data_IF_711762958051
#
_entry.id   IF_711762958051
#
_cell.length_a   1.000
_cell.length_b   1.000
_cell.length_c   1.000
_cell.angle_alpha   90.00
_cell.angle_beta   90.00
_cell.angle_gamma   90.00
#
_symmetry.space_group_name_H-M   'P 1'
#
loop_
_entity.id
_entity.type
_entity.pdbx_description
1 polymer ?
#
# COMPACT_ATOMS: atom_id res chain seq x y z
N UNK A 1 47.80 -7.82 -33.56
CA UNK A 1 47.80 -6.78 -32.76
C UNK A 1 46.85 -5.48 -33.25
N UNK A 2 47.53 -4.86 -34.72
CA UNK A 2 46.52 -3.98 -35.37
C UNK A 2 44.61 -4.22 -35.19
N UNK A 3 44.62 -4.71 -35.91
CA UNK A 3 43.19 -5.53 -36.04
C UNK A 3 42.55 -5.57 -34.78
N UNK A 4 42.96 -6.05 -33.58
CA UNK A 4 42.47 -6.09 -31.97
C UNK A 4 42.75 -4.57 -31.77
N UNK A 5 43.64 -3.86 -32.35
CA UNK A 5 43.54 -2.49 -31.91
C UNK A 5 42.69 -1.50 -32.40
N UNK A 6 42.25 -1.88 -33.67
CA UNK A 6 41.20 -1.17 -34.83
C UNK A 6 39.80 -1.73 -34.21
N UNK A 7 39.44 -2.81 -33.73
CA UNK A 7 38.43 -3.39 -33.42
C UNK A 7 38.07 -2.82 -32.17
N UNK A 8 38.88 -2.21 -31.02
CA UNK A 8 38.72 -1.78 -29.46
C UNK A 8 38.36 -0.18 -30.19
N UNK A 9 39.12 0.21 -30.71
CA UNK A 9 39.14 1.94 -31.02
C UNK A 9 37.82 1.52 -31.69
N UNK A 10 36.99 1.24 -32.85
CA UNK A 10 35.92 1.13 -33.19
C UNK A 10 34.77 1.11 -32.07
N UNK A 11 35.06 0.34 -31.28
CA UNK A 11 33.43 -0.12 -30.44
C UNK A 11 33.85 1.10 -28.97
N UNK A 12 35.18 1.80 -28.77
CA UNK A 12 35.38 3.13 -28.16
C UNK A 12 34.69 3.82 -28.68
N UNK A 13 34.74 4.04 -30.16
CA UNK A 13 34.24 5.51 -30.22
C UNK A 13 33.02 5.17 -30.77
N UNK A 14 31.91 4.31 -31.22
CA UNK A 14 30.72 4.21 -30.46
C UNK A 14 30.09 3.89 -29.27
N UNK A 15 30.79 3.31 -28.51
CA UNK A 15 30.51 3.69 -27.18
C UNK A 15 29.97 5.14 -26.47
N UNK A 16 31.05 6.24 -27.02
CA UNK A 16 31.46 7.72 -26.74
C UNK A 16 30.36 8.38 -27.24
N UNK A 17 30.04 7.91 -28.92
CA UNK A 17 29.18 8.65 -29.57
C UNK A 17 28.11 8.49 -29.25
N UNK A 18 27.31 6.74 -28.95
CA UNK A 18 25.80 6.45 -28.08
C UNK A 18 25.99 7.25 -26.84
N UNK A 19 26.65 6.98 -25.95
CA UNK A 19 26.68 7.94 -24.93
C UNK A 19 27.01 9.34 -24.78
N UNK A 20 26.88 10.02 -26.03
CA UNK A 20 26.89 11.52 -26.10
C UNK A 20 25.53 12.11 -26.78
N UNK A 21 25.33 10.91 -27.21
CA UNK A 21 24.12 10.96 -27.69
C UNK A 21 22.82 10.97 -26.42
N UNK A 22 22.97 9.80 -25.87
CA UNK A 22 22.29 9.54 -24.84
C UNK A 22 22.06 10.59 -24.10
N UNK A 23 23.35 11.19 -23.24
CA UNK A 23 23.10 12.40 -22.70
C UNK A 23 22.38 13.49 -23.38
N UNK A 24 22.93 13.98 -24.51
CA UNK A 24 22.55 15.03 -25.39
C UNK A 24 20.82 15.31 -25.12
N UNK A 25 19.96 13.57 -25.65
CA UNK A 25 19.08 13.76 -25.31
C UNK A 25 18.13 13.93 -24.17
N UNK A 26 19.00 12.89 -23.00
CA UNK A 26 18.27 12.79 -21.28
C UNK A 26 18.40 14.62 -20.98
N UNK A 27 19.00 15.55 -21.67
CA UNK A 27 19.71 16.41 -20.76
C UNK A 27 19.07 17.70 -21.31
N UNK A 28 17.99 17.53 -22.15
CA UNK A 28 17.17 18.35 -22.98
C UNK A 28 15.52 17.44 -22.17
N UNK A 29 15.38 16.24 -22.47
CA UNK A 29 14.05 15.46 -22.03
C UNK A 29 13.93 16.29 -20.11
N UNK A 30 14.92 15.91 -19.88
CA UNK A 30 14.60 15.84 -17.89
C UNK A 30 14.22 16.54 -17.86
N UNK A 31 14.38 18.39 -17.88
CA UNK A 31 13.82 19.84 -17.39
C UNK A 31 12.52 19.20 -18.11
N UNK A 32 11.98 18.91 -19.53
CA UNK A 32 10.82 19.23 -19.96
C UNK A 32 10.36 18.22 -19.11
N UNK A 33 10.42 16.65 -18.75
CA UNK A 33 9.92 16.06 -17.77
C UNK A 33 9.46 16.54 -16.39
N UNK A 34 10.72 16.52 -15.94
CA UNK A 34 9.66 17.82 -14.60
C UNK A 34 9.05 18.01 -14.67
N UNK A 35 9.15 19.26 -15.58
CA UNK A 35 7.99 20.16 -16.04
C UNK A 35 6.81 19.95 -15.52
N UNK A 36 6.72 19.01 -16.54
CA UNK A 36 5.12 18.28 -17.21
C UNK A 36 5.05 17.11 -15.50
N UNK A 37 5.57 16.70 -14.92
CA UNK A 37 5.29 15.82 -13.72
C UNK A 37 5.25 16.82 -12.76
N UNK A 38 5.30 17.73 -12.51
CA UNK A 38 5.51 19.41 -11.49
C UNK A 38 4.11 19.77 -12.32
N UNK A 39 3.40 19.87 -13.65
CA UNK A 39 1.97 20.54 -14.06
C UNK A 39 0.90 19.49 -13.58
N UNK A 40 1.37 18.17 -13.66
CA UNK A 40 0.33 16.75 -13.13
C UNK A 40 0.23 16.81 -11.87
N UNK A 41 0.78 17.32 -10.89
CA UNK A 41 1.14 17.07 -9.68
C UNK A 41 0.50 18.66 -8.95
N UNK A 42 0.64 19.22 -9.15
CA UNK A 42 0.20 20.73 -9.17
C UNK A 42 -1.49 20.90 -9.76
N UNK A 43 -1.99 19.78 -10.84
CA UNK A 43 -3.18 19.83 -11.21
C UNK A 43 -4.01 19.01 -10.31
N UNK A 44 -3.31 17.85 -9.86
CA UNK A 44 -4.16 16.29 -9.49
C UNK A 44 -4.34 17.34 -7.50
N UNK A 45 -3.32 18.20 -7.10
CA UNK A 45 -3.43 19.00 -6.09
C UNK A 45 -4.99 19.89 -5.90
N UNK A 46 -4.97 20.80 -6.72
CA UNK A 46 -6.55 21.71 -7.68
C UNK A 46 -7.29 20.53 -7.59
N UNK A 47 -7.29 19.55 -8.06
CA UNK A 47 -8.25 18.71 -8.94
C UNK A 47 -8.93 18.22 -7.26
N UNK A 48 -7.81 17.26 -6.28
CA UNK A 48 -8.57 16.73 -4.88
C UNK A 48 -8.53 18.00 -4.45
N UNK A 49 -7.91 18.95 -4.22
CA UNK A 49 -7.91 20.01 -2.74
C UNK A 49 -8.55 21.68 -3.79
N UNK A 50 -9.71 21.81 -4.14
CA UNK A 50 -9.90 23.12 -4.68
C UNK A 50 -9.16 24.30 -3.41
N UNK A 51 -9.42 24.38 -2.16
CA UNK A 51 -9.10 25.57 -1.42
C UNK A 51 -7.71 25.24 -1.08
N UNK A 52 -6.67 24.82 -1.85
CA UNK A 52 -5.17 24.26 -1.89
C UNK A 52 -4.39 26.06 -1.57
N UNK A 53 -4.05 26.25 -0.85
CA UNK A 53 -3.61 27.67 -0.71
C UNK A 53 -1.55 27.03 -0.71
N UNK A 54 -0.85 26.07 0.31
CA UNK A 54 0.12 25.85 0.80
C UNK A 54 0.40 24.49 0.91
N UNK A 55 1.47 23.89 0.59
CA UNK A 55 1.72 22.60 1.03
C UNK A 55 2.93 22.00 1.61
N UNK A 56 3.31 21.21 1.82
CA UNK A 56 4.54 20.65 2.87
C UNK A 56 4.37 19.19 2.29
N UNK A 57 6.01 18.91 1.56
CA UNK A 57 6.12 17.70 1.32
C UNK A 57 7.45 16.83 2.02
N UNK A 58 6.91 15.63 2.27
CA UNK A 58 7.38 14.46 3.33
C UNK A 58 7.71 13.12 2.31
N UNK A 59 8.95 12.73 2.27
CA UNK A 59 9.43 11.62 1.52
C UNK A 59 9.18 10.34 2.99
N UNK A 60 8.84 9.18 1.99
CA UNK A 60 9.01 8.02 3.18
C UNK A 60 9.85 6.89 2.51
N UNK A 61 9.85 5.91 2.62
CA UNK A 61 10.22 4.59 2.03
C UNK A 61 9.24 3.76 1.11
N UNK A 62 7.63 4.49 1.32
CA UNK A 62 6.60 3.71 0.40
C UNK A 62 6.70 4.72 -0.59
N UNK A 63 6.56 6.51 -0.51
CA UNK A 63 6.48 7.15 -1.53
C UNK A 63 6.44 8.48 -0.74
N UNK A 64 5.84 9.52 -1.77
CA UNK A 64 5.35 10.86 -1.29
C UNK A 64 4.53 11.59 -0.70
N UNK A 65 4.57 11.92 0.80
CA UNK A 65 3.41 12.51 1.31
C UNK A 65 3.08 14.47 1.14
N UNK A 66 2.17 14.49 0.43
CA UNK A 66 2.16 16.46 0.56
C UNK A 66 1.00 16.68 1.35
N UNK A 67 1.17 17.45 2.64
CA UNK A 67 0.19 17.51 3.42
C UNK A 67 -0.30 19.04 2.95
N UNK A 68 -1.29 19.45 2.67
CA UNK A 68 -2.16 19.99 2.06
C UNK A 68 -3.22 21.24 2.98
N UNK A 69 -2.54 22.62 3.17
CA UNK A 69 -3.25 23.45 3.94
C UNK A 69 -4.46 24.35 3.32
N UNK A 70 -5.43 24.80 3.31
CA UNK A 70 -6.20 26.31 3.50
C UNK A 70 -5.32 27.38 3.67
N UNK A 71 -5.87 28.68 2.72
CA UNK A 71 -5.34 29.86 3.67
C UNK A 71 -5.34 30.60 4.78
N UNK A 72 -6.03 29.81 5.86
CA UNK A 72 -6.11 30.11 7.40
C UNK A 72 -5.09 29.05 7.84
N UNK A 73 -4.12 28.24 7.17
CA UNK A 73 -3.23 27.30 7.84
C UNK A 73 -4.01 26.21 8.37
N UNK A 74 -5.31 25.49 8.03
CA UNK A 74 -5.58 24.50 8.46
C UNK A 74 -5.34 23.53 7.90
N UNK A 75 -4.78 21.97 8.37
CA UNK A 75 -4.83 20.73 7.21
C UNK A 75 -6.44 20.71 6.48
N UNK A 76 -6.22 20.54 5.16
CA UNK A 76 -7.45 20.38 4.35
C UNK A 76 -7.51 18.47 4.19
N UNK A 77 -6.29 17.79 4.18
CA UNK A 77 -5.47 16.38 4.12
C UNK A 77 -4.25 16.60 3.62
N UNK A 78 -4.50 15.38 3.08
CA UNK A 78 -2.93 14.80 2.53
C UNK A 78 -3.09 13.93 1.61
N UNK A 79 -2.18 14.51 0.41
CA UNK A 79 -1.79 13.77 -0.77
C UNK A 79 -0.78 12.74 -0.83
N UNK A 80 -0.88 11.47 -1.14
CA UNK A 80 -0.21 10.37 -0.83
C UNK A 80 0.17 10.08 -3.17
N UNK A 81 1.10 10.12 -2.78
CA UNK A 81 1.93 9.63 -4.55
C UNK A 81 2.60 8.51 -3.98
N UNK A 82 2.11 7.51 -4.06
CA UNK A 82 2.78 6.09 -4.14
C UNK A 82 3.16 5.16 -5.23
N UNK A 83 3.73 4.03 -4.65
CA UNK A 83 3.94 2.92 -6.07
C UNK A 83 3.97 1.38 -5.14
N UNK A 84 2.98 0.89 -6.27
CA UNK A 84 2.67 -0.45 -5.25
C UNK A 84 3.05 -1.66 -6.71
N UNK A 85 3.63 -3.00 -6.17
CA UNK A 85 3.41 -4.28 -7.42
C UNK A 85 2.56 -4.57 -7.68
N UNK A 86 1.57 -4.40 -8.66
CA UNK A 86 1.11 -5.37 -9.87
C UNK A 86 0.91 -6.80 -9.84
N UNK A 87 0.41 -7.10 -10.85
CA UNK A 87 1.06 -8.68 -11.54
C UNK A 87 1.80 -8.59 -12.63
N UNK A 88 1.43 -7.36 -13.24
CA UNK A 88 2.24 -7.15 -14.55
C UNK A 88 3.91 -5.99 -14.40
N UNK A 89 3.93 -5.29 -13.40
CA UNK A 89 4.45 -4.64 -12.52
C UNK A 89 4.54 -3.59 -11.52
N UNK A 90 5.15 -2.56 -11.38
CA UNK A 90 5.39 -1.05 -11.24
C UNK A 90 3.71 -0.57 -11.39
N UNK A 91 2.86 0.13 -10.69
CA UNK A 91 1.92 0.85 -10.99
C UNK A 91 2.24 1.81 -9.79
N UNK A 92 1.60 3.66 -10.57
CA UNK A 92 1.76 4.87 -9.59
C UNK A 92 0.78 5.31 -9.51
N UNK A 93 -0.08 5.56 -8.39
CA UNK A 93 -0.91 6.49 -8.06
C UNK A 93 -0.83 7.45 -7.23
N UNK A 94 -1.93 8.74 -7.50
CA UNK A 94 -2.05 9.42 -6.37
C UNK A 94 -3.14 9.04 -5.53
N UNK A 95 -3.70 9.35 -4.16
CA UNK A 95 -4.75 9.50 -3.19
C UNK A 95 -4.78 10.53 -2.37
N UNK A 96 -5.93 10.91 -2.07
CA UNK A 96 -6.20 12.16 -1.39
C UNK A 96 -7.12 11.58 -0.75
N UNK A 97 -6.60 11.99 1.00
CA UNK A 97 -7.30 11.56 2.00
C UNK A 97 -7.51 12.71 2.80
N UNK A 98 -8.34 13.05 3.46
CA UNK A 98 -9.66 14.27 4.28
C UNK A 98 -8.31 13.94 5.14
N UNK A 99 -8.93 15.57 6.21
CA UNK A 99 -8.62 15.60 7.54
C UNK A 99 -9.36 14.83 8.71
N UNK A 100 -10.28 14.26 7.97
CA UNK A 100 -10.94 13.03 8.67
C UNK A 100 -10.76 12.18 8.40
N UNK A 101 -9.59 11.79 7.81
CA UNK A 101 -9.16 10.37 7.46
C UNK A 101 -9.80 9.21 6.39
N UNK A 102 -10.67 10.19 5.41
CA UNK A 102 -11.51 9.41 4.18
C UNK A 102 -11.05 9.89 3.37
N UNK A 103 -11.40 8.51 2.13
CA UNK A 103 -10.51 8.37 0.81
C UNK A 103 -11.30 9.54 0.24
N UNK A 104 -10.86 10.72 -0.38
CA UNK A 104 -11.63 11.84 -1.53
C UNK A 104 -10.84 12.08 -2.75
N UNK A 105 -10.42 11.22 -3.09
CA UNK A 105 -9.76 11.07 -4.73
C UNK A 105 -9.04 9.76 -4.82
N UNK A 106 -8.77 9.11 -5.85
CA UNK A 106 -7.78 8.23 -6.23
C UNK A 106 -7.57 9.13 -7.38
N UNK A 107 -6.27 8.56 -8.59
CA UNK A 107 -5.99 8.36 -9.47
C UNK A 107 -4.87 7.94 -9.92
N UNK A 108 -4.94 6.84 -10.82
CA UNK A 108 -4.01 6.31 -11.31
C UNK A 108 -3.03 6.61 -12.30
N UNK A 109 -1.61 6.91 -11.94
CA UNK A 109 -0.72 7.79 -12.97
C UNK A 109 -0.06 7.21 -13.90
N UNK A 110 0.34 5.83 -13.63
CA UNK A 110 0.83 4.73 -14.15
C UNK A 110 0.75 3.37 -13.95
N UNK A 111 0.42 3.03 -15.24
CA UNK A 111 0.12 1.23 -14.85
C UNK A 111 0.45 0.24 -16.31
N UNK A 112 0.99 1.38 -16.94
CA UNK A 112 1.69 0.65 -18.43
C UNK A 112 2.24 -0.56 -17.96
N UNK A 113 2.82 -1.17 -17.05
CA UNK A 113 3.42 -2.26 -16.83
C UNK A 113 2.22 -3.33 -16.14
N UNK A 114 0.82 -3.06 -16.41
CA UNK A 114 0.26 -4.30 -15.99
C UNK A 114 -0.66 -4.61 -17.40
N UNK A 115 -1.66 -5.83 -17.83
CA UNK A 115 -1.74 -6.54 -18.73
C UNK A 115 -2.84 -5.15 -19.49
N UNK A 116 -3.07 -5.18 -20.79
CA UNK A 116 -3.91 -3.88 -21.58
C UNK A 116 -5.11 -4.84 -21.33
N UNK A 117 -6.33 -4.09 -20.53
CA UNK A 117 -7.96 -4.91 -20.66
C UNK A 117 -8.07 -6.29 -19.29
N UNK A 118 -7.19 -6.19 -18.71
CA UNK A 118 -7.13 -6.72 -17.65
C UNK A 118 -6.82 -6.08 -15.90
N UNK A 119 -5.16 -5.73 -16.43
CA UNK A 119 -4.99 -5.53 -15.05
C UNK A 119 -5.41 -3.63 -14.92
N UNK A 120 -5.44 -3.12 -15.96
CA UNK A 120 -5.70 -1.80 -16.10
C UNK A 120 -6.79 -1.73 -15.41
N UNK A 121 -8.10 -2.35 -14.88
CA UNK A 121 -9.18 -2.62 -14.51
C UNK A 121 -8.80 -1.28 -13.11
N UNK A 122 -7.90 -1.41 -12.65
CA UNK A 122 -7.31 -0.57 -11.18
C UNK A 122 -7.56 1.14 -11.72
N UNK A 123 -7.49 1.38 -12.86
CA UNK A 123 -7.17 2.69 -13.14
C UNK A 123 -8.83 3.05 -13.51
N UNK A 124 -9.60 2.35 -13.51
CA UNK A 124 -11.07 2.74 -14.48
C UNK A 124 -12.06 3.20 -13.11
N UNK A 125 -12.69 3.98 -13.62
CA UNK A 125 -13.63 4.68 -12.16
C UNK A 125 -14.37 3.67 -11.67
N UNK A 126 -15.17 2.70 -12.33
CA UNK A 126 -15.72 2.01 -11.71
C UNK A 126 -14.85 0.72 -10.94
N UNK A 127 -14.12 0.59 -10.69
CA UNK A 127 -12.96 0.42 -9.37
C UNK A 127 -12.97 0.83 -8.48
N UNK A 128 -12.41 2.56 -8.69
CA UNK A 128 -11.76 3.11 -7.86
C UNK A 128 -13.14 3.94 -7.30
N UNK A 129 -14.47 4.19 -7.55
CA UNK A 129 -15.74 4.21 -6.69
C UNK A 129 -15.58 3.43 -5.81
N UNK A 130 -15.20 2.04 -5.61
CA UNK A 130 -15.72 1.18 -4.64
C UNK A 130 -14.52 1.27 -3.41
N UNK A 131 -13.05 2.12 -3.40
CA UNK A 131 -12.62 2.63 -2.57
C UNK A 131 -13.28 4.05 -2.28
N UNK A 132 -13.75 4.64 -2.74
CA UNK A 132 -14.06 6.57 -2.53
C UNK A 132 -14.80 6.57 -1.11
N UNK A 133 -14.54 6.78 -0.31
CA UNK A 133 -15.34 7.50 0.98
C UNK A 133 -14.91 6.68 2.33
N UNK A 134 -14.07 5.33 1.84
CA UNK A 134 -13.14 4.46 3.00
C UNK A 134 -12.32 5.14 3.55
N UNK A 135 -12.16 5.06 4.67
CA UNK A 135 -11.01 6.09 5.41
C UNK A 135 -10.53 4.65 6.69
N UNK A 136 -9.86 5.69 7.75
CA UNK A 136 -9.51 5.09 9.03
C UNK A 136 -10.84 4.16 9.76
N UNK A 137 -10.59 3.04 10.21
CA UNK A 137 -11.34 2.39 11.10
C UNK A 137 -12.46 1.75 10.21
N UNK A 138 -12.54 2.11 8.87
CA UNK A 138 -12.91 1.05 7.94
C UNK A 138 -12.15 -0.16 7.36
N UNK A 139 -13.21 -1.35 7.19
CA UNK A 139 -12.72 -2.48 7.08
C UNK A 139 -12.37 -2.25 5.30
N UNK A 140 -11.11 -2.69 4.91
CA UNK A 140 -10.70 -2.70 3.29
C UNK A 140 -9.70 -3.84 3.01
N UNK A 141 -10.54 -4.98 3.12
CA UNK A 141 -9.82 -6.13 2.90
C UNK A 141 -10.66 -6.56 1.08
N UNK A 142 -8.95 -6.85 0.64
CA UNK A 142 -9.86 -7.26 -0.69
C UNK A 142 -10.55 -8.61 -0.84
N UNK A 143 -11.83 -8.44 -2.01
CA UNK A 143 -12.48 -9.85 -1.95
C UNK A 143 -13.22 -9.80 -0.66
N UNK A 144 -12.98 -9.30 0.12
CA UNK A 144 -14.18 -9.08 1.46
C UNK A 144 -14.81 -8.00 1.76
N UNK A 145 -14.51 -6.64 1.54
CA UNK A 145 -15.28 -5.22 1.90
C UNK A 145 -14.66 -4.66 0.87
N UNK A 146 -13.80 -4.94 0.18
CA UNK A 146 -13.89 -4.13 -1.50
C UNK A 146 -13.72 -5.53 -2.34
N UNK A 147 -14.81 -5.66 -3.00
CA UNK A 147 -14.88 -6.53 -4.49
C UNK A 147 -13.68 -6.68 -5.41
N UNK A 148 -12.97 -7.35 -5.57
CA UNK A 148 -11.48 -7.65 -6.67
C UNK A 148 -12.86 -7.79 -7.92
N UNK A 149 -11.70 -7.79 -8.86
CA UNK A 149 -12.61 -8.20 -10.32
C UNK A 149 -12.07 -9.58 -10.89
N UNK A 150 -12.62 -10.08 -11.50
CA UNK A 150 -12.23 -11.54 -11.74
C UNK A 150 -11.84 -11.36 -13.16
N UNK A 151 -10.42 -12.35 -13.03
CA UNK A 151 -9.39 -12.33 -14.15
C UNK A 151 -8.22 -11.18 -13.62
N UNK A 152 -8.28 -9.99 -12.63
CA UNK A 152 -7.57 -9.31 -12.37
C UNK A 152 -7.47 -8.95 -10.62
N UNK A 153 -7.47 -10.37 -10.38
CA UNK A 153 -7.52 -10.31 -8.90
C UNK A 153 -6.21 -9.92 -7.99
N UNK A 154 -5.14 -9.91 -8.48
CA UNK A 154 -3.67 -9.88 -7.88
C UNK A 154 -3.55 -8.89 -8.40
N UNK A 155 -4.04 -8.14 -9.63
CA UNK A 155 -4.09 -6.40 -9.60
C UNK A 155 -4.87 -5.11 -8.71
N UNK A 156 -6.31 -5.96 -8.56
CA UNK A 156 -6.69 -5.56 -7.46
C UNK A 156 -6.89 -5.50 -6.69
N UNK A 157 -6.12 -6.64 -5.86
CA UNK A 157 -5.96 -6.74 -4.66
C UNK A 157 -4.90 -6.30 -4.35
N UNK A 158 -3.60 -5.98 -5.00
CA UNK A 158 -2.69 -4.87 -4.99
C UNK A 158 -3.25 -3.86 -4.53
N UNK A 159 -3.89 -3.50 -5.57
CA UNK A 159 -4.32 -1.82 -5.44
C UNK A 159 -5.19 -1.51 -4.00
N UNK A 160 -5.88 -2.49 -3.42
CA UNK A 160 -6.53 -2.65 -2.26
C UNK A 160 -5.89 -2.39 -1.05
N UNK A 161 -4.93 -3.15 -1.13
CA UNK A 161 -3.98 -3.02 -0.02
C UNK A 161 -3.14 -1.77 -0.06
N UNK A 162 -2.36 -1.37 -0.94
CA UNK A 162 -1.88 -0.37 -1.24
C UNK A 162 -2.46 0.90 -0.47
N UNK A 163 -3.73 1.35 -0.98
CA UNK A 163 -4.96 1.77 -0.59
C UNK A 163 -4.80 2.11 1.06
N UNK A 164 -5.37 1.24 1.39
CA UNK A 164 -5.23 0.56 3.32
C UNK A 164 -3.86 0.97 3.51
N UNK A 165 -2.97 0.85 3.22
CA UNK A 165 -1.43 1.03 3.77
C UNK A 165 -1.38 2.36 4.13
N UNK A 166 -1.95 3.36 2.94
CA UNK A 166 -1.53 4.50 2.67
C UNK A 166 -2.78 5.27 3.84
N UNK A 167 -4.06 4.70 3.81
CA UNK A 167 -4.53 5.40 4.64
C UNK A 167 -4.38 5.40 5.93
N UNK A 168 -3.48 4.24 6.82
CA UNK A 168 -3.20 3.84 7.70
C UNK A 168 -1.65 4.87 8.28
N UNK A 169 -1.03 4.68 7.05
CA UNK A 169 -0.08 5.85 7.13
C UNK A 169 -0.29 7.09 6.97
N UNK A 170 -1.66 7.51 6.40
CA UNK A 170 -1.39 8.82 6.85
C UNK A 170 -2.33 9.49 8.28
N UNK A 171 -2.76 8.54 8.65
CA UNK A 171 -3.90 8.36 9.95
C UNK A 171 -2.56 9.24 10.85
N UNK A 172 -1.30 7.94 11.20
CA UNK A 172 -1.06 7.71 12.09
C UNK A 172 0.12 8.89 12.38
N UNK A 173 0.96 8.64 11.13
CA UNK A 173 1.99 9.84 10.60
C UNK A 173 1.33 11.49 10.72
N UNK A 174 0.31 11.69 9.85
CA UNK A 174 -0.10 12.96 9.33
C UNK A 174 -1.70 13.49 10.35
N UNK A 175 -2.60 12.79 10.38
CA UNK A 175 -3.67 13.05 11.18
C UNK A 175 -3.48 12.70 12.82
N UNK A 176 -2.48 12.97 13.38
CA UNK A 176 -3.14 12.18 14.68
C UNK A 176 -3.94 11.17 15.42
N UNK A 177 -4.24 10.43 14.24
CA UNK A 177 -5.31 9.79 14.25
C UNK A 177 -4.60 8.29 14.88
N UNK A 178 -4.34 7.65 15.92
CA UNK A 178 -4.09 6.75 16.56
C UNK A 178 -5.14 5.77 15.92
N UNK A 179 -4.96 4.55 15.45
CA UNK A 179 -6.13 3.87 15.24
C UNK A 179 -6.84 3.30 16.76
N UNK A 180 -7.78 3.41 17.17
CA UNK A 180 -8.06 2.97 18.50
C UNK A 180 -7.96 1.27 18.34
N UNK A 181 -6.28 1.49 19.15
CA UNK A 181 -6.67 -0.28 19.38
C UNK A 181 -7.43 -1.57 19.38
N UNK A 182 -6.95 -2.16 18.36
CA UNK A 182 -8.47 -3.14 18.77
C UNK A 182 -8.15 -3.94 19.97
N UNK A 183 -9.32 -3.36 20.78
CA UNK A 183 -9.62 -3.71 21.95
C UNK A 183 -10.10 -5.22 22.31
N UNK A 184 -9.02 -6.24 22.57
CA UNK A 184 -8.74 -7.34 22.80
C UNK A 184 -9.82 -8.00 24.24
N UNK A 185 -9.77 -6.72 24.79
CA UNK A 185 -10.42 -7.27 25.67
C UNK A 185 -12.33 -7.36 25.71
N UNK A 186 -12.71 -6.90 24.48
CA UNK A 186 -14.02 -6.95 23.88
C UNK A 186 -14.48 -8.05 23.37
N UNK A 187 -13.10 -8.67 22.47
CA UNK A 187 -13.45 -9.78 22.44
C UNK A 187 -14.36 -11.11 22.71
N UNK A 188 -14.84 -11.52 22.54
CA UNK A 188 -15.35 -13.00 23.38
C UNK A 188 -14.29 -14.20 23.14
N UNK A 189 -13.96 -14.78 24.21
CA UNK A 189 -13.66 -16.08 24.52
C UNK A 189 -13.76 -16.93 23.31
N UNK A 190 -12.85 -18.01 22.41
CA UNK A 190 -13.00 -18.64 21.39
C UNK A 190 -11.84 -18.62 20.44
N UNK A 191 -11.84 -19.58 19.12
CA UNK A 191 -11.31 -19.57 18.07
C UNK A 191 -11.77 -19.16 17.04
N UNK A 192 -11.05 -18.31 16.29
CA UNK A 192 -11.70 -17.67 15.20
C UNK A 192 -10.80 -16.95 14.21
N UNK A 193 -11.28 -17.72 12.97
CA UNK A 193 -10.13 -17.88 11.73
C UNK A 193 -10.10 -16.48 10.69
N UNK A 194 -8.95 -15.86 10.36
CA UNK A 194 -8.86 -14.82 9.61
C UNK A 194 -8.04 -15.11 8.73
N UNK A 195 -7.98 -14.41 7.66
CA UNK A 195 -7.39 -13.95 6.51
C UNK A 195 -6.72 -12.95 6.14
N UNK A 196 -5.32 -13.28 5.86
CA UNK A 196 -4.44 -11.74 5.74
C UNK A 196 -3.63 -12.25 4.28
N UNK A 197 -3.75 -11.11 3.73
CA UNK A 197 -3.13 -11.19 2.42
C UNK A 197 -1.40 -10.79 2.57
N UNK A 198 -0.68 -11.62 1.88
CA UNK A 198 0.98 -11.91 1.86
C UNK A 198 1.08 -11.23 1.25
N UNK A 199 2.86 -11.47 0.72
CA UNK A 199 3.54 -11.01 -0.28
C UNK A 199 2.97 -11.61 -1.71
N UNK A 200 2.46 -12.73 -1.90
CA UNK A 200 2.57 -13.80 -2.61
C UNK A 200 0.92 -14.22 -2.89
N UNK A 201 0.33 -14.29 -1.75
CA UNK A 201 -0.75 -15.01 -1.68
C UNK A 201 -1.17 -14.89 -0.30
N UNK A 202 -2.65 -15.03 -0.03
CA UNK A 202 -3.48 -15.44 1.43
C UNK A 202 -2.67 -16.39 2.82
N UNK A 203 -2.55 -15.27 3.89
CA UNK A 203 -2.00 -15.98 5.08
C UNK A 203 -3.62 -16.34 5.50
N UNK A 204 -3.78 -17.55 6.19
CA UNK A 204 -5.04 -17.80 7.29
C UNK A 204 -4.79 -18.48 8.38
N UNK A 205 -4.88 -17.63 9.42
CA UNK A 205 -4.38 -18.03 10.58
C UNK A 205 -6.05 -17.90 11.49
N UNK A 206 -5.52 -18.72 12.62
CA UNK A 206 -6.62 -19.56 13.47
C UNK A 206 -5.65 -18.59 14.95
N UNK A 207 -6.66 -17.88 15.57
CA UNK A 207 -6.64 -16.80 16.48
C UNK A 207 -7.48 -17.55 17.60
N UNK A 208 -6.46 -17.82 18.96
CA UNK A 208 -7.63 -18.03 20.50
C UNK A 208 -7.30 -17.32 21.30
N UNK A 209 -8.43 -16.41 21.79
CA UNK A 209 -8.89 -15.35 22.65
C UNK A 209 -9.41 -16.21 23.98
N UNK A 210 -8.61 -15.64 24.76
CA UNK A 210 -9.33 -16.50 26.24
C UNK A 210 -8.75 -15.33 27.36
N UNK A 211 -9.78 -15.04 27.77
CA UNK A 211 -9.55 -13.60 28.91
C UNK A 211 -9.56 -12.80 28.73
N UNK A 212 -10.06 -12.12 27.65
CA UNK A 212 -9.55 -10.91 26.38
C UNK A 212 -8.58 -10.57 26.51
N UNK A 213 -7.60 -11.88 25.95
CA UNK A 213 -6.53 -11.85 25.64
C UNK A 213 -6.48 -12.54 24.60
N UNK A 214 -5.40 -12.57 23.31
CA UNK A 214 -4.86 -13.56 22.56
C UNK A 214 -3.82 -14.39 23.60
N UNK A 215 -3.92 -15.51 23.15
CA UNK A 215 -3.35 -16.60 24.10
C UNK A 215 -2.58 -17.73 22.96
N UNK A 216 -3.44 -17.75 21.71
CA UNK A 216 -2.30 -19.10 20.58
C UNK A 216 -2.49 -18.02 19.17
N UNK A 217 -1.78 -18.10 18.51
CA UNK A 217 -1.92 -17.95 16.76
C UNK A 217 -1.47 -18.58 16.16
N UNK A 218 -2.02 -19.70 15.01
CA UNK A 218 -1.58 -20.66 14.41
C UNK A 218 -1.88 -20.44 13.05
N UNK A 219 -0.82 -20.80 12.21
CA UNK A 219 -0.70 -20.38 10.73
C UNK A 219 -1.63 -22.18 10.32
N UNK A 220 -3.04 -21.98 9.57
CA UNK A 220 -3.36 -22.58 9.13
C UNK A 220 -3.34 -23.06 7.64
N UNK A 221 -2.75 -21.78 6.40
CA UNK A 221 -2.40 -22.20 5.04
C UNK A 221 -1.73 -20.25 4.86
N UNK A 222 -0.65 -20.88 4.02
CA UNK A 222 0.46 -19.35 3.21
C UNK A 222 0.13 -20.17 2.23
N UNK A 223 0.83 -18.96 1.22
CA UNK A 223 0.89 -18.94 -0.11
C UNK A 223 2.11 -18.29 -0.37
N UNK A 224 2.93 -17.87 0.72
CA UNK A 224 4.28 -17.40 0.44
C UNK A 224 5.56 -17.79 -0.02
N UNK A 225 6.68 -17.72 0.04
CA UNK A 225 7.50 -17.79 0.04
C UNK A 225 8.41 -18.64 1.14
N UNK A 226 8.55 -19.99 1.66
CA UNK A 226 9.07 -20.26 3.08
C UNK A 226 9.95 -20.23 3.78
N UNK A 227 10.95 -19.49 2.89
CA UNK A 227 12.13 -18.71 3.56
C UNK A 227 11.51 -17.18 4.34
N UNK A 228 11.23 -16.79 3.49
CA UNK A 228 10.84 -15.19 3.47
C UNK A 228 9.69 -15.22 4.55
N UNK A 229 8.53 -16.23 4.65
CA UNK A 229 7.48 -16.44 5.50
C UNK A 229 7.99 -17.20 7.16
N UNK A 230 8.85 -18.15 6.95
CA UNK A 230 9.63 -18.69 8.38
C UNK A 230 9.65 -17.33 9.38
N UNK A 231 10.75 -16.53 8.55
CA UNK A 231 11.12 -15.11 9.56
C UNK A 231 10.13 -14.24 9.72
N UNK A 232 9.18 -13.99 9.44
CA UNK A 232 7.78 -13.38 9.48
C UNK A 232 7.19 -13.88 11.05
N UNK A 233 6.94 -15.55 10.29
CA UNK A 233 6.38 -16.47 11.34
C UNK A 233 6.75 -16.62 12.51
N UNK A 234 8.07 -16.69 12.82
CA UNK A 234 8.90 -17.26 13.95
C UNK A 234 8.89 -15.46 14.97
N UNK A 235 8.38 -14.58 14.11
CA UNK A 235 8.33 -12.75 15.14
C UNK A 235 7.16 -12.55 15.52
N UNK A 236 6.53 -12.33 14.39
CA UNK A 236 4.98 -11.49 14.16
C UNK A 236 3.86 -12.23 15.27
N UNK A 237 3.64 -13.29 15.29
CA UNK A 237 2.44 -14.08 16.09
C UNK A 237 3.49 -13.65 17.55
N UNK A 238 4.21 -13.95 17.91
CA UNK A 238 4.29 -14.02 19.38
C UNK A 238 4.68 -12.71 19.73
N UNK A 239 4.69 -11.50 18.91
CA UNK A 239 4.57 -10.19 19.62
C UNK A 239 3.29 -9.47 19.63
N UNK A 240 2.62 -10.26 19.02
CA UNK A 240 1.05 -9.81 18.92
C UNK A 240 0.84 -10.50 20.52
N UNK A 241 1.38 -11.96 20.69
CA UNK A 241 0.63 -12.56 21.69
C UNK A 241 1.15 -11.50 23.27
N UNK A 242 2.70 -11.32 23.34
CA UNK A 242 3.13 -10.57 24.31
C UNK A 242 2.52 -8.96 24.60
N UNK A 243 2.75 -7.92 23.26
CA UNK A 243 2.27 -6.93 23.27
C UNK A 243 0.99 -6.91 23.39
N UNK A 244 0.08 -7.39 22.90
CA UNK A 244 -1.34 -8.01 23.21
C UNK A 244 -1.84 -6.24 22.39
N UNK A 245 -0.89 -6.18 20.72
CA UNK A 245 -1.47 -4.78 19.99
C UNK A 245 -1.19 -5.41 18.50
N UNK A 246 -1.70 -5.44 17.62
CA UNK A 246 -1.61 -5.77 16.49
C UNK A 246 -0.26 -4.86 15.66
N UNK A 247 -0.07 -3.59 16.45
CA UNK A 247 0.94 -2.52 15.89
C UNK A 247 2.18 -3.19 16.17
N UNK A 248 2.31 -3.92 16.04
CA UNK A 248 3.83 -5.07 15.85
C UNK A 248 4.93 -4.19 14.56
N UNK A 249 6.19 -3.91 14.97
CA UNK A 249 7.00 -3.60 14.35
C UNK A 249 7.25 -4.56 13.12
N UNK A 250 7.04 -4.53 11.85
CA UNK A 250 7.46 -5.57 10.34
C UNK A 250 8.87 -5.86 10.21
N UNK A 251 9.58 -4.86 10.81
CA UNK A 251 11.06 -4.89 10.52
C UNK A 251 11.82 -6.45 10.11
N UNK A 252 11.48 -7.25 9.60
CA UNK A 252 11.77 -8.85 9.54
C UNK A 252 12.65 -8.71 7.94
N UNK A 253 12.50 -7.62 7.15
CA UNK A 253 13.24 -8.10 6.19
C UNK A 253 12.04 -9.02 4.92
N UNK A 254 10.76 -9.07 5.63
CA UNK A 254 9.43 -10.00 5.16
C UNK A 254 8.26 -8.98 4.89
N UNK A 255 8.41 -7.72 4.87
CA UNK A 255 7.55 -6.50 4.82
C UNK A 255 6.54 -7.20 4.98
N UNK A 256 5.70 -7.60 3.39
CA UNK A 256 4.89 -8.70 3.02
C UNK A 256 3.93 -9.19 3.49
N UNK A 257 4.71 -10.13 4.08
CA UNK A 257 4.30 -11.38 4.52
C UNK A 257 4.31 -10.76 6.39
N UNK A 258 4.85 -10.69 7.01
CA UNK A 258 4.48 -9.97 8.08
C UNK A 258 3.43 -8.86 7.89
N UNK A 259 2.75 -8.27 7.48
CA UNK A 259 2.04 -7.42 7.22
C UNK A 259 0.57 -8.05 7.07
N UNK A 260 0.75 -9.48 6.33
CA UNK A 260 0.00 -10.37 6.04
C UNK A 260 -0.48 -11.38 7.24
N UNK A 261 0.05 -11.15 8.08
CA UNK A 261 0.10 -12.00 9.10
C UNK A 261 -1.25 -11.22 10.09
N UNK A 262 -0.26 -10.17 10.48
CA UNK A 262 -1.02 -8.99 11.00
C UNK A 262 -2.59 -8.46 10.81
N UNK A 263 -2.55 -8.87 9.77
CA UNK A 263 -3.68 -8.67 8.79
C UNK A 263 -4.54 -10.21 9.31
N UNK A 264 -4.71 -11.16 9.06
CA UNK A 264 -5.09 -12.16 9.29
C UNK A 264 -5.66 -12.30 10.59
N UNK A 265 -4.75 -12.08 11.98
CA UNK A 265 -5.12 -12.07 13.08
C UNK A 265 -6.48 -10.46 12.90
N UNK A 266 -6.37 -9.43 12.37
CA UNK A 266 -6.91 -8.60 12.62
C UNK A 266 -8.37 -9.43 12.19
N UNK A 267 -8.53 -9.65 10.90
CA UNK A 267 -9.62 -9.98 10.52
C UNK A 267 -10.14 -11.09 11.40
N UNK A 268 -9.44 -12.02 11.80
CA UNK A 268 -10.08 -13.01 12.91
C UNK A 268 -10.60 -12.07 13.70
N UNK A 269 -10.17 -11.44 14.85
CA UNK A 269 -10.74 -10.30 15.66
C UNK A 269 -11.86 -9.78 15.40
N UNK A 270 -11.84 -9.06 14.71
CA UNK A 270 -13.25 -8.47 13.67
C UNK A 270 -14.66 -9.65 13.81
N UNK A 271 -13.78 -10.51 12.84
CA UNK A 271 -15.24 -11.70 12.59
C UNK A 271 -15.69 -12.06 14.37
N UNK A 272 -14.87 -12.17 15.13
CA UNK A 272 -15.25 -12.33 16.62
C UNK A 272 -16.14 -11.97 17.24
N UNK A 273 -15.77 -10.12 17.18
CA UNK A 273 -16.77 -9.33 17.55
C UNK A 273 -18.04 -9.33 16.57
N UNK A 274 -18.40 -9.38 15.27
CA UNK A 274 -19.52 -9.59 14.79
C UNK A 274 -20.23 -10.52 15.25
N UNK A 275 -19.76 -11.82 15.48
CA UNK A 275 -20.08 -12.80 15.64
C UNK A 275 -20.50 -13.44 17.26
N UNK A 276 -20.40 -12.15 17.94
CA UNK A 276 -20.50 -12.46 19.61
C UNK A 276 -21.97 -11.11 19.51
N UNK A 277 -22.51 -10.52 18.63
CA UNK A 277 -23.30 -9.71 18.48
C UNK A 277 -24.58 -10.37 17.71
N UNK A 278 -24.79 -11.62 17.56
CA UNK A 278 -26.16 -12.39 17.42
C UNK A 278 -26.70 -13.19 18.29
N UNK A 279 -26.04 -13.30 19.68
CA UNK A 279 -26.55 -13.36 20.79
C UNK A 279 -27.50 -12.22 21.61
N UNK A 280 -28.18 -11.30 21.23
CA UNK A 280 -29.08 -10.43 21.62
C UNK A 280 -30.98 -10.05 21.26
#
# INVERSE_FOLDING_TARGET
>A
MRELLRLVLTLAVVGIVSAAVLAGVNNITAPVIAENERQETLQALKDFFPDVSSTEVKEEEDGTYTLVYDGSGKLLGVMATVQFKGYGGWVTYNMAVSSEGKISAIRVLDCSSETPGVGDVIAKPEFLERLMGKGVGDAIQAGVDVDTVSGATISTTAMINSVRLVVDTVAANYLGMEEEGFDIASVPDGTYQGTGQGYKGDIVVEVTVEGGKITDIKVISQEETDTYFATAYAVIPQRIIDEQNLEVDVKTGATGSSAGIVEAVRDALQKALESGGEEE
#
